data_IF_706159613584
#
_entry.id   IF_706159613584
#
_cell.length_a   1.000
_cell.length_b   1.000
_cell.length_c   1.000
_cell.angle_alpha   90.00
_cell.angle_beta   90.00
_cell.angle_gamma   90.00
#
_symmetry.space_group_name_H-M   'P 1'
#
loop_
_entity.id
_entity.type
_entity.pdbx_description
1 polymer ?
#
# COMPACT_ATOMS: atom_id res chain seq x y z
N UNK A 1 -20.81 -25.15 -31.40
CA UNK A 1 -20.21 -24.34 -31.24
C UNK A 1 -20.28 -23.78 -29.93
N UNK A 2 -21.26 -23.21 -29.81
CA UNK A 2 -21.65 -22.15 -28.47
C UNK A 2 -21.48 -22.78 -27.18
N UNK A 3 -21.56 -24.52 -27.25
CA UNK A 3 -21.67 -24.83 -25.97
C UNK A 3 -20.34 -25.14 -25.22
N UNK A 4 -19.20 -25.49 -26.22
CA UNK A 4 -17.86 -25.25 -26.04
C UNK A 4 -17.55 -23.98 -25.50
N UNK A 5 -17.66 -23.28 -25.93
CA UNK A 5 -17.20 -21.71 -25.71
C UNK A 5 -18.02 -21.27 -24.28
N UNK A 6 -18.76 -22.16 -23.65
CA UNK A 6 -19.50 -21.72 -22.39
C UNK A 6 -18.47 -22.53 -21.31
N UNK A 7 -18.02 -23.68 -21.49
CA UNK A 7 -17.05 -24.29 -20.92
C UNK A 7 -15.47 -23.76 -20.60
N UNK A 8 -14.83 -22.61 -21.61
CA UNK A 8 -13.77 -22.03 -21.31
C UNK A 8 -13.68 -20.74 -20.61
N UNK A 9 -15.11 -20.28 -20.18
CA UNK A 9 -15.63 -19.26 -19.47
C UNK A 9 -15.87 -19.49 -18.04
N UNK A 10 -15.80 -20.67 -17.64
CA UNK A 10 -15.65 -20.96 -15.99
C UNK A 10 -14.26 -21.50 -15.65
N UNK A 11 -13.56 -21.47 -16.63
CA UNK A 11 -11.91 -21.75 -16.16
C UNK A 11 -11.16 -20.23 -15.94
N UNK A 12 -11.85 -19.03 -16.44
CA UNK A 12 -11.13 -17.90 -15.84
C UNK A 12 -11.62 -17.41 -14.69
N UNK A 13 -12.91 -18.00 -14.11
CA UNK A 13 -12.87 -16.95 -12.22
C UNK A 13 -11.86 -18.14 -10.98
N UNK A 14 -10.89 -18.89 -11.46
CA UNK A 14 -10.20 -19.27 -10.77
C UNK A 14 -8.86 -19.10 -10.27
N UNK A 15 -8.81 -17.73 -10.98
CA UNK A 15 -7.52 -17.58 -10.68
C UNK A 15 -7.61 -15.85 -10.15
N UNK A 16 -7.86 -15.37 -8.94
CA UNK A 16 -7.11 -14.42 -7.82
C UNK A 16 -6.96 -14.46 -6.27
N UNK A 17 -6.38 -16.06 -5.69
CA UNK A 17 -5.94 -15.53 -4.61
C UNK A 17 -4.76 -14.78 -4.19
N UNK A 18 -5.29 -13.53 -4.70
CA UNK A 18 -3.84 -11.76 -4.29
C UNK A 18 -3.08 -12.23 -2.83
N UNK A 19 -1.85 -12.88 -3.18
CA UNK A 19 -0.93 -12.94 -1.94
C UNK A 19 -1.28 -11.79 -0.97
N UNK A 20 -1.17 -11.62 0.34
CA UNK A 20 -1.09 -10.81 1.11
C UNK A 20 0.54 -10.69 1.44
N UNK A 21 1.14 -10.03 0.35
CA UNK A 21 2.55 -9.58 0.53
C UNK A 21 2.62 -8.12 1.54
N UNK A 22 3.82 -7.46 1.98
CA UNK A 22 4.18 -6.33 2.45
C UNK A 22 3.15 -5.05 2.34
N UNK A 23 3.51 -5.39 1.13
CA UNK A 23 2.36 -4.30 0.40
C UNK A 23 0.81 -3.88 0.59
N UNK A 24 0.72 -5.18 0.68
CA UNK A 24 -1.16 -5.47 0.92
C UNK A 24 -1.01 -4.77 2.51
N UNK A 25 -0.40 -5.02 3.47
CA UNK A 25 -0.43 -5.09 4.49
C UNK A 25 -0.34 -3.19 4.85
N UNK A 26 0.90 -2.86 4.19
CA UNK A 26 1.22 -1.45 4.32
C UNK A 26 -0.24 -0.26 3.80
N UNK A 27 -0.92 -1.19 2.97
CA UNK A 27 -2.18 0.15 2.48
C UNK A 27 -3.67 -0.73 3.35
N UNK A 28 -3.71 -1.28 4.21
CA UNK A 28 -4.54 -2.05 4.54
C UNK A 28 -4.17 -1.71 6.39
N UNK A 29 -3.98 -0.49 6.90
CA UNK A 29 -3.73 -0.80 8.56
C UNK A 29 -4.91 -1.50 9.40
N UNK A 30 -6.41 -1.54 8.88
CA UNK A 30 -6.89 -2.35 9.79
C UNK A 30 -6.53 -3.89 9.51
N UNK A 31 -6.91 -4.65 8.21
CA UNK A 31 -6.30 -5.53 8.19
C UNK A 31 -4.89 -6.08 8.98
N UNK A 32 -3.67 -4.92 8.82
CA UNK A 32 -2.60 -5.15 9.52
C UNK A 32 -2.92 -5.25 11.14
N UNK A 33 -3.79 -4.45 12.25
CA UNK A 33 -3.83 -4.41 13.07
C UNK A 33 -4.58 -5.84 13.62
N UNK A 34 -5.70 -6.40 12.67
CA UNK A 34 -6.48 -7.56 12.89
C UNK A 34 -5.68 -8.80 13.12
N UNK A 35 -4.65 -8.86 11.70
CA UNK A 35 -3.85 -9.67 11.92
C UNK A 35 -2.66 -9.89 13.18
N UNK A 36 -1.94 -8.91 13.33
CA UNK A 36 -1.15 -8.90 14.39
C UNK A 36 -1.73 -9.26 16.14
N UNK A 37 -2.91 -8.76 15.88
CA UNK A 37 -3.45 -9.86 17.32
C UNK A 37 -3.65 -11.34 17.07
N UNK A 38 -3.45 -11.89 15.92
CA UNK A 38 -3.47 -13.13 16.18
C UNK A 38 -2.28 -13.44 16.25
N UNK A 39 -1.09 -12.93 15.59
CA UNK A 39 0.36 -13.51 16.16
C UNK A 39 0.79 -13.75 17.62
N UNK A 40 1.56 -14.66 17.79
CA UNK A 40 2.10 -15.45 16.88
C UNK A 40 0.85 -16.75 16.54
N UNK A 41 -0.10 -16.57 17.48
CA UNK A 41 -1.28 -18.31 17.10
C UNK A 41 -1.21 -18.28 15.63
N UNK A 42 -1.30 -17.69 14.85
CA UNK A 42 -1.97 -17.82 13.60
C UNK A 42 -0.46 -17.32 12.66
N UNK A 43 0.19 -18.18 11.85
CA UNK A 43 1.20 -17.95 10.80
C UNK A 43 0.14 -16.94 9.24
N UNK A 44 0.53 -15.55 9.34
CA UNK A 44 0.36 -14.99 8.25
C UNK A 44 1.19 -15.32 6.70
N UNK A 45 0.71 -14.83 6.06
CA UNK A 45 1.69 -15.07 4.68
C UNK A 45 2.91 -14.40 4.52
N UNK A 46 3.31 -13.35 5.71
CA UNK A 46 4.57 -12.75 5.92
C UNK A 46 4.70 -12.94 7.55
N UNK A 47 6.47 -12.71 7.79
CA UNK A 47 6.60 -13.28 9.52
C UNK A 47 5.81 -12.14 10.17
N UNK A 48 5.44 -12.43 11.68
CA UNK A 48 4.50 -11.32 12.32
C UNK A 48 5.57 -10.30 12.76
N UNK A 49 7.04 -10.43 12.72
CA UNK A 49 7.84 -9.72 12.71
C UNK A 49 7.91 -8.65 11.47
N UNK A 50 7.69 -8.91 10.33
CA UNK A 50 7.34 -8.16 9.59
C UNK A 50 6.23 -7.39 9.42
N UNK A 51 5.11 -8.07 9.76
CA UNK A 51 4.12 -7.12 10.09
C UNK A 51 4.14 -5.94 11.42
N UNK A 52 5.09 -6.26 12.33
CA UNK A 52 5.51 -5.93 13.56
C UNK A 52 5.81 -4.65 12.91
N UNK A 53 7.40 -4.51 12.55
CA UNK A 53 8.02 -3.32 11.20
C UNK A 53 6.85 -2.64 10.38
N UNK A 54 6.05 -3.45 9.89
CA UNK A 54 5.28 -2.67 8.93
C UNK A 54 4.05 -1.56 10.05
N UNK A 55 3.51 -1.93 10.95
CA UNK A 55 3.14 -1.46 11.99
C UNK A 55 3.56 -0.39 12.88
N UNK A 56 4.99 -0.21 13.00
CA UNK A 56 6.12 0.63 13.61
C UNK A 56 5.84 1.83 12.69
N UNK A 57 6.07 1.69 11.29
CA UNK A 57 6.00 2.71 10.05
C UNK A 57 4.80 3.30 10.07
N UNK A 58 2.96 2.34 10.17
CA UNK A 58 1.90 3.03 10.14
C UNK A 58 1.69 3.90 11.25
N UNK A 59 2.30 3.43 12.53
CA UNK A 59 1.91 4.06 13.82
C UNK A 59 2.82 5.89 13.84
N UNK A 60 3.73 5.10 13.08
CA UNK A 60 4.68 6.67 12.82
C UNK A 60 4.31 7.81 12.12
N UNK A 61 3.47 7.03 11.28
CA UNK A 61 2.77 8.56 9.90
C UNK A 61 1.36 8.54 10.76
N UNK A 62 0.56 7.77 11.61
CA UNK A 62 -0.08 8.07 12.54
C UNK A 62 0.06 9.27 13.11
N UNK A 63 1.07 8.98 13.97
CA UNK A 63 1.77 10.17 15.00
C UNK A 63 1.72 11.29 14.29
N UNK A 64 2.45 11.13 12.98
CA UNK A 64 2.98 12.29 12.57
C UNK A 64 1.60 12.91 11.96
N UNK A 65 0.49 12.20 11.65
CA UNK A 65 -0.57 13.11 11.07
C UNK A 65 -1.61 13.88 12.06
N UNK A 66 -1.78 13.04 12.81
CA UNK A 66 -2.42 13.66 14.12
C UNK A 66 -1.62 14.79 14.93
N UNK A 67 -0.01 15.23 14.96
CA UNK A 67 0.74 15.78 15.45
C UNK A 67 0.55 17.03 14.33
N UNK A 68 0.43 16.85 13.11
CA UNK A 68 0.26 18.15 12.19
C UNK A 68 0.00 17.82 10.95
N UNK A 69 -1.54 18.04 11.15
CA UNK A 69 -2.09 16.92 9.83
C UNK A 69 -1.56 18.49 8.21
N UNK A 70 -1.25 19.52 8.65
CA UNK A 70 -1.23 20.11 7.40
C UNK A 70 0.39 19.88 6.84
N UNK A 71 1.42 19.34 7.57
CA UNK A 71 2.43 19.37 7.56
C UNK A 71 2.50 17.51 6.69
N UNK A 72 1.47 16.83 7.40
CA UNK A 72 1.46 15.84 6.91
C UNK A 72 0.77 15.71 5.50
N UNK A 73 -0.44 16.38 5.01
CA UNK A 73 -0.80 17.54 4.19
C UNK A 73 0.32 17.40 2.72
N UNK A 74 1.05 18.55 3.53
CA UNK A 74 2.44 19.02 2.80
C UNK A 74 3.62 18.19 1.80
N UNK A 75 3.70 16.62 2.99
CA UNK A 75 4.53 16.05 2.54
C UNK A 75 3.96 15.16 1.65
N UNK A 76 2.46 14.53 1.69
CA UNK A 76 1.80 13.91 0.40
C UNK A 76 2.09 15.08 -0.71
N UNK A 77 1.90 15.87 -0.94
CA UNK A 77 1.71 17.38 -1.97
C UNK A 77 3.45 16.90 -2.68
N UNK A 78 4.55 16.64 -1.69
CA UNK A 78 5.80 16.92 -1.89
C UNK A 78 6.09 15.66 -2.85
N UNK A 79 5.79 14.64 -2.48
CA UNK A 79 5.77 13.54 -2.89
C UNK A 79 5.19 13.31 -4.31
N UNK A 80 3.78 13.51 -4.73
CA UNK A 80 3.20 13.94 -5.51
C UNK A 80 4.18 14.93 -6.97
N UNK A 81 4.80 15.51 -6.26
CA UNK A 81 5.31 16.48 -7.33
C UNK A 81 6.38 16.06 -7.51
N UNK A 82 7.65 15.46 -6.70
CA UNK A 82 8.53 14.48 -6.67
C UNK A 82 8.77 13.25 -7.82
N UNK A 83 7.30 12.46 -7.38
CA UNK A 83 6.69 11.98 -8.67
C UNK A 83 7.11 12.29 -10.15
N UNK A 84 5.92 13.27 -10.15
CA UNK A 84 5.76 13.85 -11.61
C UNK A 84 6.83 14.48 -12.23
N UNK A 85 7.84 14.79 -11.90
CA UNK A 85 9.46 15.47 -11.89
C UNK A 85 9.82 14.02 -12.60
N UNK A 86 10.26 12.98 -11.05
CA UNK A 86 11.33 12.17 -11.43
C UNK A 86 10.22 11.11 -12.95
N UNK A 87 9.07 10.83 -13.28
CA UNK A 87 8.28 10.61 -14.15
C UNK A 87 8.94 10.89 -15.46
N UNK A 88 8.70 11.96 -15.54
CA UNK A 88 9.19 12.99 -16.64
C UNK A 88 10.91 12.67 -17.16
N UNK A 89 11.41 13.07 -16.12
CA UNK A 89 13.35 13.15 -16.45
C UNK A 89 13.32 11.52 -16.56
N UNK A 90 12.28 10.31 -16.24
CA UNK A 90 12.69 8.85 -17.15
C UNK A 90 12.05 8.75 -18.56
N UNK A 91 11.15 9.49 -18.52
CA UNK A 91 10.43 9.77 -20.57
C UNK A 91 11.61 10.05 -21.02
N UNK A 92 12.44 11.50 -20.87
CA UNK A 92 13.42 11.86 -21.37
C UNK A 92 14.62 11.01 -21.20
N UNK A 93 14.86 10.11 -20.39
CA UNK A 93 15.91 9.39 -20.27
C UNK A 93 15.57 7.47 -19.28
N UNK A 94 15.22 7.38 -20.24
CA UNK A 94 14.69 5.49 -20.06
C UNK A 94 15.59 4.11 -19.20
N UNK A 95 16.44 4.67 -20.04
CA UNK A 95 17.83 3.96 -18.86
C UNK A 95 18.40 3.53 -18.05
N UNK A 96 17.80 4.80 -17.03
CA UNK A 96 17.68 5.07 -15.78
C UNK A 96 17.38 3.86 -14.86
N UNK A 97 17.70 3.07 -14.12
CA UNK A 97 17.09 2.62 -13.38
C UNK A 97 17.05 2.51 -11.99
N UNK A 98 17.75 3.80 -11.39
CA UNK A 98 17.99 4.61 -10.43
C UNK A 98 16.58 5.24 -10.20
N UNK A 99 16.03 5.96 -11.58
CA UNK A 99 14.83 6.69 -11.61
C UNK A 99 13.23 5.49 -11.28
N UNK A 100 13.74 4.39 -12.21
CA UNK A 100 12.37 3.64 -12.17
C UNK A 100 12.52 3.13 -10.31
N UNK A 101 13.26 3.11 -9.39
CA UNK A 101 13.40 2.71 -8.06
C UNK A 101 12.70 3.90 -7.25
N UNK A 102 13.22 4.86 -7.75
CA UNK A 102 12.97 5.97 -7.02
C UNK A 102 11.85 6.45 -7.15
N UNK A 103 10.43 6.17 -8.44
CA UNK A 103 9.47 6.34 -8.69
C UNK A 103 8.21 4.88 -7.78
N UNK A 104 9.16 3.77 -7.59
CA UNK A 104 8.66 2.88 -7.02
C UNK A 104 8.11 2.75 -5.37
N UNK A 105 9.99 3.62 -4.81
CA UNK A 105 9.59 4.32 -3.49
C UNK A 105 8.58 5.20 -3.49
N UNK A 106 8.74 6.36 -3.69
CA UNK A 106 7.74 7.51 -3.73
C UNK A 106 6.36 6.87 -3.99
N UNK A 107 5.99 6.06 -4.68
CA UNK A 107 4.60 5.67 -5.46
C UNK A 107 4.47 4.77 -3.39
N UNK A 108 5.05 3.90 -2.94
CA UNK A 108 4.62 3.05 -1.95
C UNK A 108 4.74 3.91 -0.89
N UNK A 109 5.60 5.05 -0.77
CA UNK A 109 5.28 6.17 0.43
C UNK A 109 4.51 6.96 0.48
N UNK A 110 3.91 7.47 -1.00
CA UNK A 110 2.63 8.02 -1.41
C UNK A 110 1.29 7.18 -0.94
N UNK A 111 1.32 6.13 -1.01
CA UNK A 111 0.08 5.05 -1.05
C UNK A 111 0.11 4.84 0.83
N UNK A 112 1.02 4.74 1.13
CA UNK A 112 1.08 4.46 2.41
C UNK A 112 0.38 5.53 3.49
N UNK A 113 1.37 6.69 3.04
CA UNK A 113 0.55 7.83 3.66
C UNK A 113 -1.17 8.04 3.43
N UNK A 114 -1.60 7.71 2.06
CA UNK A 114 -3.01 8.19 1.62
C UNK A 114 -3.41 7.22 2.33
N UNK A 115 -3.14 5.49 2.61
CA UNK A 115 -3.69 4.52 3.68
C UNK A 115 -3.83 5.08 5.37
N UNK A 116 -2.85 5.83 5.67
CA UNK A 116 -3.23 6.70 7.11
C UNK A 116 -4.30 7.84 7.24
N UNK A 117 -3.93 8.47 6.15
CA UNK A 117 -4.91 9.44 6.06
C UNK A 117 -6.66 8.54 5.96
N UNK A 118 -7.01 7.71 4.82
CA UNK A 118 -8.22 6.85 4.39
C UNK A 118 -8.57 6.54 5.85
N UNK A 119 -7.56 5.93 7.04
CA UNK A 119 -8.02 5.17 7.84
C UNK A 119 -8.20 5.72 9.36
N UNK A 120 -7.87 7.02 9.36
CA UNK A 120 -8.62 7.89 10.74
C UNK A 120 -9.28 8.88 9.91
N UNK A 121 -9.33 9.39 9.21
CA UNK A 121 -10.43 10.44 8.63
C UNK A 121 -11.44 10.07 8.18
N UNK A 122 -11.79 8.72 8.13
CA UNK A 122 -12.75 7.74 7.64
C UNK A 122 -14.16 7.96 8.60
N UNK A 123 -15.34 8.13 8.25
CA UNK A 123 -16.29 8.12 9.34
C UNK A 123 -16.40 6.97 9.84
N UNK A 124 -16.12 6.07 9.56
CA UNK A 124 -16.27 4.55 10.39
C UNK A 124 -15.03 4.45 11.10
N UNK A 125 -14.42 5.39 11.72
CA UNK A 125 -13.09 5.68 12.47
C UNK A 125 -13.78 6.44 13.35
N UNK A 126 -14.61 6.90 13.54
CA UNK A 126 -15.31 8.03 14.73
C UNK A 126 -16.06 6.95 16.06
N UNK A 127 -15.97 6.52 16.96
CA UNK A 127 -16.72 5.85 17.52
C UNK A 127 -18.24 6.46 17.98
#
# INVERSE_FOLDING_TARGET
MVKRLIGCLMMLFLTSCMAHDEEYYRNNPRVLQATLKECPGKQPSISCDKLNDIAKDMNRFAFELQLNPQRFGQKILSLQIQLAKTQNELEQNPKQSMLKEKIDQDKQELKTRLAIVKWLESPESRP
#
